data_IF_290317780761
#
_entry.id   IF_290317780761
#
_cell.length_a   1.000
_cell.length_b   1.000
_cell.length_c   1.000
_cell.angle_alpha   90.00
_cell.angle_beta   90.00
_cell.angle_gamma   90.00
#
_symmetry.space_group_name_H-M   'P 1'
#
loop_
_entity.id
_entity.type
_entity.pdbx_description
1 polymer ?
#
# COMPACT_ATOMS: atom_id res chain seq x y z
N UNK A 1 -40.27 -19.55 -51.03
CA UNK A 1 -41.03 -18.62 -50.80
C UNK A 1 -41.75 -18.09 -49.49
N UNK A 2 -40.66 -17.29 -48.65
CA UNK A 2 -41.53 -16.89 -47.55
C UNK A 2 -40.28 -16.54 -46.59
N UNK A 3 -39.59 -15.10 -46.72
CA UNK A 3 -39.15 -14.33 -45.70
C UNK A 3 -39.61 -12.66 -45.69
N UNK A 4 -40.35 -12.24 -46.32
CA UNK A 4 -41.37 -11.03 -45.92
C UNK A 4 -42.49 -10.89 -45.36
N UNK A 5 -43.36 -11.80 -44.82
CA UNK A 5 -44.27 -11.84 -44.75
C UNK A 5 -44.40 -12.41 -42.88
N UNK A 6 -42.94 -12.37 -41.99
CA UNK A 6 -42.78 -12.11 -40.98
C UNK A 6 -42.43 -11.15 -40.18
N UNK A 7 -41.78 -9.74 -40.97
CA UNK A 7 -41.33 -8.74 -40.83
C UNK A 7 -42.58 -7.68 -40.45
N UNK A 8 -43.89 -8.22 -41.00
CA UNK A 8 -45.23 -7.08 -41.48
C UNK A 8 -45.97 -7.55 -40.24
N UNK A 9 -45.80 -8.38 -39.49
CA UNK A 9 -46.61 -8.98 -38.38
C UNK A 9 -46.48 -8.66 -36.94
N UNK A 10 -44.53 -8.72 -37.11
CA UNK A 10 -44.19 -8.22 -35.98
C UNK A 10 -44.02 -6.47 -35.50
N UNK A 11 -44.22 -5.72 -36.57
CA UNK A 11 -44.18 -4.18 -36.28
C UNK A 11 -45.71 -3.81 -36.26
N UNK A 12 -46.73 -4.71 -36.29
CA UNK A 12 -48.40 -4.26 -35.94
C UNK A 12 -48.43 -4.62 -34.62
N UNK A 13 -47.61 -6.01 -33.67
CA UNK A 13 -47.82 -6.26 -32.45
C UNK A 13 -47.13 -5.03 -31.86
N UNK A 14 -46.14 -4.36 -31.76
CA UNK A 14 -45.44 -3.90 -30.99
C UNK A 14 -45.79 -2.57 -30.99
N UNK A 15 -46.86 -2.15 -32.32
CA UNK A 15 -47.10 -0.71 -32.49
C UNK A 15 -49.02 -0.77 -31.54
N UNK A 16 -49.84 -2.26 -31.37
CA UNK A 16 -50.53 -2.36 -30.63
C UNK A 16 -50.08 -2.23 -28.89
N UNK A 17 -48.81 -2.79 -28.41
CA UNK A 17 -49.01 -2.88 -27.59
C UNK A 17 -48.25 -1.70 -27.06
N UNK A 18 -47.61 -0.96 -27.53
CA UNK A 18 -47.32 0.61 -27.41
C UNK A 18 -48.68 1.56 -27.02
N UNK A 19 -49.57 1.43 -27.84
CA UNK A 19 -51.30 2.28 -27.93
C UNK A 19 -51.86 1.90 -26.55
N UNK A 20 -51.75 0.83 -26.51
CA UNK A 20 -52.22 -0.06 -25.30
C UNK A 20 -51.86 0.78 -23.76
N UNK A 21 -50.34 0.58 -24.08
CA UNK A 21 -49.75 1.64 -22.97
C UNK A 21 -49.88 3.12 -22.55
N UNK A 22 -50.03 3.82 -23.62
CA UNK A 22 -50.07 4.86 -23.34
C UNK A 22 -51.65 5.18 -23.40
N UNK A 23 -52.62 4.63 -23.57
CA UNK A 23 -53.65 4.80 -23.06
C UNK A 23 -53.91 4.20 -21.47
N UNK A 24 -53.46 3.54 -20.93
CA UNK A 24 -53.46 3.13 -19.51
C UNK A 24 -52.68 3.97 -18.62
N UNK A 25 -51.83 4.84 -19.17
CA UNK A 25 -50.81 5.93 -18.76
C UNK A 25 -51.85 7.30 -18.19
N UNK A 26 -53.17 7.23 -19.74
CA UNK A 26 -53.61 8.52 -19.41
C UNK A 26 -55.09 8.55 -18.78
N UNK A 27 -55.78 7.71 -18.07
CA UNK A 27 -56.72 7.38 -17.19
C UNK A 27 -56.84 7.38 -16.00
N UNK A 28 -55.44 6.97 -15.71
CA UNK A 28 -55.53 7.08 -13.56
C UNK A 28 -54.44 8.09 -13.60
N UNK A 29 -54.70 9.64 -13.64
CA UNK A 29 -54.03 10.79 -13.13
C UNK A 29 -54.19 10.95 -11.09
N UNK A 30 -53.53 9.28 -10.22
CA UNK A 30 -53.15 10.40 -8.94
C UNK A 30 -51.76 10.41 -9.98
N UNK A 31 -51.29 11.65 -10.40
CA UNK A 31 -49.96 11.99 -10.30
C UNK A 31 -49.26 12.03 -8.95
N UNK A 32 -48.77 10.51 -8.83
CA UNK A 32 -47.25 10.58 -7.88
C UNK A 32 -46.44 11.64 -8.00
N UNK A 33 -46.72 12.97 -7.81
CA UNK A 33 -45.35 14.07 -7.98
C UNK A 33 -44.58 13.19 -7.22
N UNK A 34 -43.55 13.26 -8.12
CA UNK A 34 -42.10 12.84 -7.57
C UNK A 34 -41.29 14.06 -6.73
N UNK A 35 -41.57 14.96 -7.22
CA UNK A 35 -41.28 16.43 -6.94
C UNK A 35 -41.49 16.78 -5.46
N UNK A 36 -42.76 15.99 -4.73
CA UNK A 36 -43.26 16.15 -3.56
C UNK A 36 -42.58 15.34 -2.57
N UNK A 37 -42.34 14.12 -3.50
CA UNK A 37 -41.29 13.30 -2.47
C UNK A 37 -39.99 13.42 -2.33
N UNK A 38 -39.70 14.38 -3.25
CA UNK A 38 -37.91 15.21 -3.46
C UNK A 38 -38.46 16.39 -2.43
N UNK A 39 -39.44 17.01 -2.22
CA UNK A 39 -39.34 18.40 -1.75
C UNK A 39 -39.65 18.36 -0.24
N UNK A 40 -40.85 17.63 0.53
CA UNK A 40 -41.61 17.29 1.30
C UNK A 40 -40.65 16.05 2.58
N UNK A 41 -39.73 15.73 1.90
CA UNK A 41 -38.41 14.97 2.82
C UNK A 41 -37.68 15.44 2.87
N UNK A 42 -37.19 16.31 3.47
CA UNK A 42 -35.74 16.92 3.80
C UNK A 42 -34.58 16.38 3.95
N UNK A 43 -34.34 15.47 3.20
CA UNK A 43 -32.56 14.72 3.20
C UNK A 43 -31.85 15.80 3.66
N UNK A 44 -32.49 16.15 5.37
CA UNK A 44 -31.39 16.46 6.41
C UNK A 44 -30.10 16.14 6.41
N UNK A 45 -28.90 16.36 5.88
CA UNK A 45 -27.81 15.63 5.80
C UNK A 45 -27.87 15.57 7.30
N UNK A 46 -28.01 14.12 7.96
CA UNK A 46 -27.56 13.77 9.05
C UNK A 46 -27.35 11.67 8.47
N UNK A 47 -27.10 11.70 7.02
CA UNK A 47 -26.62 10.62 6.51
C UNK A 47 -25.59 10.01 8.08
N UNK A 48 -26.19 8.78 8.90
CA UNK A 48 -25.32 8.32 10.16
C UNK A 48 -24.56 7.34 9.09
N UNK A 49 -23.13 7.64 9.35
CA UNK A 49 -22.18 6.92 8.60
C UNK A 49 -22.40 5.92 8.82
N UNK A 50 -21.48 4.77 8.13
CA UNK A 50 -21.29 3.37 8.42
C UNK A 50 -19.70 2.95 8.08
N UNK A 51 -19.15 3.42 8.95
CA UNK A 51 -17.73 3.43 8.11
C UNK A 51 -17.19 1.58 8.81
N UNK A 52 -18.29 0.75 8.97
CA UNK A 52 -17.72 -0.61 8.72
C UNK A 52 -17.96 -1.04 6.79
N UNK A 53 -18.61 -0.32 6.21
CA UNK A 53 -19.30 -0.27 4.99
C UNK A 53 -18.47 0.63 4.06
N UNK A 54 -18.17 1.60 4.55
CA UNK A 54 -17.95 2.39 3.59
C UNK A 54 -16.53 3.40 4.02
N UNK A 55 -15.75 2.78 2.93
CA UNK A 55 -14.39 3.27 3.37
C UNK A 55 -14.67 5.14 3.74
N UNK A 56 -15.05 6.00 2.72
CA UNK A 56 -14.83 7.05 3.32
C UNK A 56 -15.48 7.39 4.28
N UNK A 57 -16.74 7.07 5.05
CA UNK A 57 -16.55 7.01 6.13
C UNK A 57 -15.86 6.61 6.88
N UNK A 58 -15.09 5.39 6.98
CA UNK A 58 -14.21 5.01 8.02
C UNK A 58 -13.17 5.78 8.06
N UNK A 59 -12.64 6.80 6.87
CA UNK A 59 -11.31 7.74 7.35
C UNK A 59 -11.57 8.69 8.34
N UNK A 60 -13.38 9.17 8.42
CA UNK A 60 -13.11 10.19 8.87
C UNK A 60 -13.77 9.60 10.39
N UNK A 61 -14.71 8.55 10.59
CA UNK A 61 -14.49 8.27 12.22
C UNK A 61 -13.50 7.37 12.70
N UNK A 62 -12.69 6.73 12.14
CA UNK A 62 -11.45 5.38 12.72
C UNK A 62 -10.25 6.25 12.64
N UNK A 63 -10.05 7.25 11.47
CA UNK A 63 -9.23 8.56 12.29
C UNK A 63 -9.54 9.84 13.09
N UNK A 64 -10.48 9.79 13.56
CA UNK A 64 -11.04 10.54 14.53
C UNK A 64 -10.01 10.54 15.71
N UNK A 65 -9.56 11.91 16.57
CA UNK A 65 -8.90 12.24 17.74
C UNK A 65 -9.02 10.99 18.97
N UNK A 66 -10.25 9.94 19.08
CA UNK A 66 -10.98 9.52 20.30
C UNK A 66 -10.22 8.16 19.48
N UNK A 67 -10.46 7.56 18.30
CA UNK A 67 -9.73 6.47 17.63
C UNK A 67 -8.30 6.43 17.69
N UNK A 68 -7.62 7.78 17.51
CA UNK A 68 -6.09 7.85 17.14
C UNK A 68 -5.45 7.93 18.67
N UNK A 69 -6.35 8.20 19.48
CA UNK A 69 -6.13 8.19 21.33
C UNK A 69 -5.28 6.21 21.61
N UNK A 70 -6.63 5.78 20.91
CA UNK A 70 -6.57 4.11 21.28
C UNK A 70 -5.02 3.50 20.63
N UNK A 71 -4.43 4.29 19.87
CA UNK A 71 -2.79 3.43 18.82
C UNK A 71 -1.77 4.46 19.73
N UNK A 72 -2.06 5.35 20.42
CA UNK A 72 -1.08 6.35 20.95
C UNK A 72 -0.12 5.44 21.67
N UNK A 73 0.25 4.35 22.01
CA UNK A 73 1.23 4.23 22.77
C UNK A 73 1.82 3.24 22.08
N UNK A 74 1.15 2.29 20.88
CA UNK A 74 2.12 2.55 19.94
C UNK A 74 2.96 3.04 18.82
N UNK A 75 2.10 4.44 18.49
CA UNK A 75 2.80 5.53 18.11
C UNK A 75 3.54 6.33 18.34
N UNK A 76 3.50 5.88 19.50
CA UNK A 76 4.99 6.46 20.84
C UNK A 76 6.20 5.66 20.65
N UNK A 77 5.76 4.70 20.59
CA UNK A 77 7.04 3.26 20.58
C UNK A 77 7.62 3.48 19.25
N UNK A 78 6.83 3.39 18.18
CA UNK A 78 7.39 3.27 16.67
C UNK A 78 7.70 4.74 16.21
N UNK A 79 7.75 5.71 16.88
CA UNK A 79 8.02 7.42 16.85
C UNK A 79 9.49 7.51 16.30
N UNK A 80 9.96 7.46 15.13
CA UNK A 80 11.66 8.13 14.85
C UNK A 80 11.51 9.39 15.14
N UNK A 81 13.08 9.74 14.93
CA UNK A 81 13.51 11.21 14.81
C UNK A 81 13.40 11.70 13.85
N UNK A 82 12.89 11.26 12.34
CA UNK A 82 12.47 11.93 11.22
C UNK A 82 11.42 10.60 10.57
N UNK A 83 10.34 11.28 9.89
CA UNK A 83 9.66 10.55 9.18
C UNK A 83 9.80 9.55 8.64
N UNK A 84 11.00 9.17 7.78
CA UNK A 84 11.59 8.25 7.35
C UNK A 84 11.71 6.89 8.36
N UNK A 85 12.84 7.28 9.23
CA UNK A 85 12.43 6.67 10.37
C UNK A 85 11.11 5.98 11.12
N UNK A 86 10.20 6.64 11.13
CA UNK A 86 9.09 6.64 11.81
C UNK A 86 8.31 5.03 10.67
N UNK A 87 7.86 5.80 9.59
CA UNK A 87 7.84 4.84 8.62
C UNK A 87 8.01 3.39 8.31
N UNK A 88 9.31 3.36 8.33
CA UNK A 88 9.99 2.32 8.44
C UNK A 88 9.86 1.25 9.80
N UNK A 89 9.85 2.53 10.91
CA UNK A 89 9.95 1.44 12.22
C UNK A 89 8.00 1.01 12.23
N UNK A 90 7.17 1.74 11.55
CA UNK A 90 5.46 1.09 11.11
C UNK A 90 6.03 -0.02 10.49
N UNK A 91 5.91 -0.08 9.49
CA UNK A 91 6.32 -1.38 8.30
C UNK A 91 7.06 -2.33 8.29
N UNK A 92 8.28 -2.19 9.12
CA UNK A 92 8.66 -3.41 10.72
C UNK A 92 8.11 -3.97 11.32
N UNK A 93 7.20 -3.19 11.91
CA UNK A 93 6.01 -3.62 13.40
C UNK A 93 5.10 -4.25 12.71
N UNK A 94 4.55 -3.64 11.54
CA UNK A 94 2.97 -4.43 10.83
C UNK A 94 3.27 -5.85 10.28
N UNK A 95 4.75 -5.54 9.35
CA UNK A 95 5.65 -7.00 9.14
C UNK A 95 5.50 -8.46 10.15
N UNK A 96 5.92 -7.67 11.43
CA UNK A 96 6.19 -8.83 12.65
C UNK A 96 5.01 -9.48 13.24
N UNK A 97 4.14 -8.69 13.08
CA UNK A 97 3.03 -8.27 14.09
C UNK A 97 1.54 -8.22 13.53
N UNK A 98 1.00 -8.01 12.37
CA UNK A 98 0.01 -8.38 11.96
C UNK A 98 -0.03 -9.09 10.23
N UNK A 99 -0.84 -10.15 10.59
CA UNK A 99 -1.44 -11.21 9.73
C UNK A 99 -2.08 -10.48 8.64
N UNK A 100 -1.69 -11.08 7.05
CA UNK A 100 -2.84 -10.65 6.59
C UNK A 100 -3.76 -11.61 6.43
N UNK A 101 -4.78 -11.71 6.45
CA UNK A 101 -6.32 -12.19 6.68
C UNK A 101 -6.91 -12.64 5.36
N UNK A 102 -6.33 -13.15 4.41
CA UNK A 102 -6.65 -13.96 2.97
C UNK A 102 -7.87 -14.28 2.94
N UNK A 103 -8.14 -14.96 4.38
CA UNK A 103 -10.08 -15.77 4.16
C UNK A 103 -10.74 -14.16 3.79
N UNK A 104 -10.40 -12.93 4.52
CA UNK A 104 -11.56 -11.90 4.89
C UNK A 104 -11.60 -11.73 3.28
N UNK A 105 -10.14 -11.36 2.64
CA UNK A 105 -9.94 -10.79 1.06
C UNK A 105 -10.66 -11.72 -0.01
N UNK A 106 -11.23 -12.76 0.38
CA UNK A 106 -12.10 -13.56 -0.24
C UNK A 106 -13.28 -13.46 -0.35
N UNK A 107 -13.75 -12.61 0.76
CA UNK A 107 -15.20 -12.13 0.54
C UNK A 107 -15.50 -10.76 0.22
N UNK A 108 -16.48 -10.65 -0.71
CA UNK A 108 -16.95 -9.38 -1.39
C UNK A 108 -17.40 -8.86 -0.01
N UNK A 109 -16.59 -7.15 -0.73
CA UNK A 109 -16.82 -6.12 -0.13
C UNK A 109 -18.45 -5.56 0.21
N UNK A 110 -19.19 -5.50 1.79
CA UNK A 110 -20.50 -5.22 2.16
C UNK A 110 -20.79 -4.12 0.89
N UNK A 111 -22.22 -4.21 0.66
CA UNK A 111 -22.83 -3.17 -0.27
C UNK A 111 -23.87 -2.43 0.73
N UNK A 112 -24.05 -1.24 0.75
CA UNK A 112 -25.31 -0.56 1.15
C UNK A 112 -26.47 -0.48 0.79
N UNK A 113 -27.56 -0.35 0.58
CA UNK A 113 -28.61 -0.43 -0.11
C UNK A 113 -29.63 0.71 0.98
N UNK A 114 -29.55 1.62 -0.52
CA UNK A 114 -30.71 2.59 0.19
C UNK A 114 -31.93 2.79 -0.26
N UNK A 115 -32.90 2.63 0.34
CA UNK A 115 -34.22 1.86 -0.22
C UNK A 115 -35.40 2.93 -0.15
N UNK A 116 -35.85 3.56 -0.74
CA UNK A 116 -37.33 4.67 -1.15
C UNK A 116 -37.69 5.39 0.02
N UNK A 117 -37.87 4.02 1.09
CA UNK A 117 -38.58 3.92 1.99
C UNK A 117 -37.94 4.26 3.33
N UNK A 118 -36.99 4.79 3.38
CA UNK A 118 -35.81 5.51 4.22
C UNK A 118 -35.04 4.01 5.03
N UNK A 119 -35.05 2.96 4.50
CA UNK A 119 -34.90 1.38 5.05
C UNK A 119 -33.39 1.47 4.13
N UNK A 120 -32.20 1.09 4.98
CA UNK A 120 -30.78 1.13 5.21
C UNK A 120 -30.62 -1.08 5.40
N UNK A 121 -30.50 -1.14 4.24
CA UNK A 121 -29.48 -2.84 4.11
C UNK A 121 -28.01 -2.95 3.53
N UNK A 122 -27.96 -3.55 4.69
CA UNK A 122 -25.97 -3.82 4.48
C UNK A 122 -25.82 -5.62 4.00
N UNK A 123 -25.05 -6.19 2.51
CA UNK A 123 -25.42 -6.85 1.80
C UNK A 123 -23.85 -7.83 3.02
N UNK A 124 -23.67 -9.05 3.30
CA UNK A 124 -23.12 -9.76 3.91
C UNK A 124 -22.27 -8.46 5.44
N UNK A 125 -22.95 -8.41 6.24
CA UNK A 125 -22.36 -7.32 7.32
C UNK A 125 -21.43 -7.67 7.89
N UNK A 126 -21.00 -9.34 8.13
CA UNK A 126 -19.81 -10.22 9.05
C UNK A 126 -18.83 -9.97 8.68
N UNK A 127 -18.33 -10.55 7.28
CA UNK A 127 -16.91 -11.12 7.03
C UNK A 127 -15.85 -10.28 6.46
N UNK A 128 -16.54 -9.28 5.52
CA UNK A 128 -15.40 -8.13 4.69
C UNK A 128 -15.77 -6.75 5.21
N UNK A 129 -16.01 -6.35 6.75
CA UNK A 129 -16.06 -5.57 7.12
C UNK A 129 -14.51 -4.60 7.31
N UNK A 130 -14.76 -3.19 7.35
CA UNK A 130 -13.53 -2.46 7.40
C UNK A 130 -13.39 -2.38 8.84
N UNK A 131 -12.54 -2.97 9.45
CA UNK A 131 -11.54 -2.70 10.97
C UNK A 131 -11.35 -1.42 11.13
N UNK A 132 -11.52 -0.92 12.44
CA UNK A 132 -11.17 0.05 12.99
C UNK A 132 -9.65 0.02 13.38
N UNK A 133 -8.76 1.04 13.54
CA UNK A 133 -7.23 1.00 13.88
C UNK A 133 -7.02 -0.07 14.89
N UNK A 134 -7.53 0.23 15.95
CA UNK A 134 -7.64 -0.64 17.45
C UNK A 134 -8.23 -2.13 17.60
N UNK A 135 -8.98 -2.84 16.35
CA UNK A 135 -9.69 -3.82 16.22
C UNK A 135 -8.24 -4.53 15.39
N UNK A 136 -7.63 -3.86 14.12
CA UNK A 136 -6.74 -4.67 13.63
C UNK A 136 -5.72 -4.93 14.33
N UNK A 137 -5.11 -3.65 15.20
CA UNK A 137 -4.20 -4.24 16.27
C UNK A 137 -4.89 -5.29 17.48
N UNK A 138 -6.08 -5.26 17.73
CA UNK A 138 -6.45 -6.20 18.45
C UNK A 138 -6.66 -7.97 18.25
N UNK A 139 -6.91 -7.97 16.64
CA UNK A 139 -7.05 -9.12 16.15
C UNK A 139 -5.64 -9.42 15.64
N UNK A 140 -4.71 -8.67 15.91
CA UNK A 140 -3.43 -9.15 14.58
C UNK A 140 -3.04 -9.65 13.06
N UNK A 141 -4.64 -8.95 12.69
CA UNK A 141 -4.68 -9.52 11.31
C UNK A 141 -5.36 -8.43 10.90
N UNK A 142 -5.51 -8.41 9.51
CA UNK A 142 -6.28 -7.52 8.50
C UNK A 142 -5.66 -7.52 7.08
N UNK A 143 -6.87 -6.82 6.42
CA UNK A 143 -6.85 -6.33 4.85
C UNK A 143 -6.31 -5.62 4.51
N UNK A 144 -5.52 -4.94 3.26
CA UNK A 144 -4.99 -3.93 2.64
C UNK A 144 -6.20 -2.63 3.22
N UNK A 145 -6.94 -2.41 3.29
CA UNK A 145 -7.56 -1.44 3.97
C UNK A 145 -7.72 -1.28 5.18
N UNK A 146 -6.98 -2.17 6.17
CA UNK A 146 -7.39 -2.20 7.99
C UNK A 146 -5.84 -1.55 8.27
N UNK A 147 -4.85 -2.51 7.45
CA UNK A 147 -3.71 -1.42 7.15
C UNK A 147 -3.52 -0.44 7.29
N UNK A 148 -4.24 0.32 6.02
CA UNK A 148 -3.82 1.65 5.26
C UNK A 148 -4.51 2.40 6.47
N UNK A 149 -5.91 2.18 7.20
CA UNK A 149 -6.28 2.73 8.31
C UNK A 149 -5.45 2.96 9.56
N UNK A 150 -4.72 1.42 9.73
CA UNK A 150 -3.84 1.36 11.23
C UNK A 150 -2.63 2.49 10.72
N UNK A 151 -1.55 2.21 9.87
CA UNK A 151 -0.87 2.85 9.48
C UNK A 151 -1.15 4.53 9.15
N UNK A 152 -2.35 5.07 9.14
CA UNK A 152 -2.60 6.51 8.92
C UNK A 152 -2.94 6.78 9.90
N UNK A 153 -3.27 6.00 11.31
CA UNK A 153 -3.79 6.07 12.11
C UNK A 153 -2.14 6.87 13.16
N UNK A 154 -1.60 5.49 12.92
CA UNK A 154 0.09 5.81 13.82
C UNK A 154 0.86 7.07 13.37
N UNK A 155 0.87 7.27 11.84
CA UNK A 155 1.41 8.59 11.51
C UNK A 155 0.64 9.83 12.16
N UNK A 156 -1.07 9.73 12.03
CA UNK A 156 -1.26 11.21 12.68
C UNK A 156 -1.17 10.98 13.59
N UNK A 157 -1.05 9.68 14.72
CA UNK A 157 -0.72 10.35 16.15
C UNK A 157 0.16 10.93 16.59
N UNK A 158 1.35 10.66 15.74
CA UNK A 158 3.02 10.68 15.44
C UNK A 158 2.88 12.05 14.99
N UNK A 159 1.68 12.88 14.64
CA UNK A 159 1.93 14.32 14.35
C UNK A 159 2.36 14.71 13.14
N UNK A 160 2.53 13.90 12.12
CA UNK A 160 2.00 13.57 10.60
C UNK A 160 1.11 13.91 9.81
N UNK A 161 1.18 15.20 9.50
CA UNK A 161 0.09 15.79 8.52
C UNK A 161 0.17 16.47 7.70
N UNK A 162 0.06 16.50 6.63
CA UNK A 162 -0.86 15.45 5.59
C UNK A 162 -0.46 14.60 5.49
N UNK A 163 -1.01 13.19 5.82
CA UNK A 163 -0.98 11.97 5.00
C UNK A 163 -1.83 11.75 4.05
N UNK A 164 -1.53 10.46 3.33
CA UNK A 164 -2.40 9.83 2.30
C UNK A 164 -2.62 8.66 2.67
N UNK A 165 -3.88 8.07 2.06
CA UNK A 165 -4.47 6.69 1.85
C UNK A 165 -4.57 6.95 0.10
N UNK A 166 -3.95 5.53 -0.66
CA UNK A 166 -3.94 5.62 -1.70
C UNK A 166 -5.12 4.42 -1.92
N UNK A 167 -5.97 4.23 -3.14
CA UNK A 167 -7.20 3.23 -3.52
C UNK A 167 -6.77 3.05 -5.21
N UNK A 168 -5.98 1.91 -5.13
CA UNK A 168 -5.67 1.32 -6.87
C UNK A 168 -6.70 0.56 -7.26
N UNK A 169 -6.88 0.95 -8.59
CA UNK A 169 -8.11 0.36 -8.95
C UNK A 169 -7.51 -0.16 -10.74
N UNK A 170 -8.14 -1.93 -10.51
CA UNK A 170 -7.88 -2.44 -11.67
C UNK A 170 -8.86 -2.99 -12.55
N UNK A 171 -9.07 -3.38 -13.12
CA UNK A 171 -9.91 -3.80 -14.02
C UNK A 171 -9.80 -5.54 -14.29
N UNK A 172 -10.61 -6.14 -13.23
CA UNK A 172 -10.66 -7.21 -13.25
C UNK A 172 -10.17 -8.35 -11.88
N UNK A 173 -9.40 -6.50 -10.93
CA UNK A 173 -8.90 -7.66 -9.27
C UNK A 173 -9.28 -6.73 -8.91
N UNK A 174 -9.37 -7.60 -7.59
CA UNK A 174 -9.87 -7.05 -6.13
C UNK A 174 -9.43 -5.35 -5.76
N UNK A 175 -8.98 -4.70 -6.32
CA UNK A 175 -8.36 -3.35 -5.53
C UNK A 175 -7.57 -3.46 -4.76
N UNK A 176 -6.76 -2.56 -4.38
CA UNK A 176 -5.85 -2.49 -3.65
C UNK A 176 -5.82 -1.37 -2.77
N UNK A 177 -5.16 -1.09 -1.43
CA UNK A 177 -5.39 0.38 -0.57
C UNK A 177 -3.61 0.31 0.27
N UNK A 178 -3.31 1.75 0.35
CA UNK A 178 -2.36 1.74 1.33
C UNK A 178 -2.17 2.67 1.98
N UNK A 179 -1.24 3.04 2.94
CA UNK A 179 -0.92 4.44 3.20
C UNK A 179 0.47 4.67 2.65
N UNK A 180 0.09 6.53 2.30
CA UNK A 180 1.31 7.18 1.70
C UNK A 180 1.83 8.33 2.80
N UNK A 181 3.30 8.36 2.52
CA UNK A 181 3.86 9.68 2.85
C UNK A 181 4.30 10.77 1.46
N UNK A 182 3.64 12.55 1.69
CA UNK A 182 4.74 13.31 0.78
C UNK A 182 5.81 13.41 1.21
N UNK A 183 7.32 12.90 0.70
CA UNK A 183 8.66 13.95 1.15
C UNK A 183 8.95 14.75 -0.27
N UNK A 184 9.19 15.49 -0.06
CA UNK A 184 10.09 16.20 -1.16
C UNK A 184 9.10 16.33 -2.41
N UNK A 185 8.08 16.44 -2.36
CA UNK A 185 6.95 16.33 -3.86
C UNK A 185 6.49 14.77 -4.12
N UNK A 186 7.37 13.93 -3.67
CA UNK A 186 7.11 12.61 -4.02
C UNK A 186 5.95 11.77 -3.27
N UNK A 187 5.42 10.72 -3.16
CA UNK A 187 4.58 10.17 -2.98
C UNK A 187 5.34 8.45 -2.42
N UNK A 188 5.55 7.92 -1.13
CA UNK A 188 6.38 7.10 -0.44
C UNK A 188 5.23 5.72 0.24
N UNK A 189 5.16 4.84 -0.35
CA UNK A 189 3.96 3.85 -0.36
C UNK A 189 4.52 3.20 0.75
N UNK A 190 3.36 2.56 1.73
CA UNK A 190 3.42 1.89 2.76
C UNK A 190 3.06 0.72 2.69
N UNK A 191 3.25 -0.12 2.09
CA UNK A 191 2.32 -1.51 1.87
C UNK A 191 2.46 -2.55 2.23
N UNK A 192 2.26 -2.47 4.40
CA UNK A 192 1.80 -4.08 4.64
C UNK A 192 3.28 -4.40 4.84
N UNK A 193 4.36 -4.44 3.97
CA UNK A 193 5.87 -5.53 4.19
C UNK A 193 6.94 -4.30 3.52
N UNK A 194 7.77 -4.39 4.25
CA UNK A 194 9.05 -3.62 3.58
C UNK A 194 9.60 -4.44 2.05
N UNK A 195 10.31 -3.60 1.02
CA UNK A 195 10.49 -1.79 1.80
C UNK A 195 9.57 -0.72 0.78
N UNK A 196 9.69 0.20 1.81
CA UNK A 196 9.06 1.36 1.06
C UNK A 196 9.44 1.82 -0.11
N UNK A 197 8.54 2.03 -1.24
CA UNK A 197 8.82 2.27 -2.57
C UNK A 197 8.44 3.60 -3.14
N UNK A 198 9.09 4.26 -3.74
CA UNK A 198 8.61 5.46 -4.63
C UNK A 198 6.84 5.13 -5.40
N UNK A 199 5.95 6.11 -5.66
CA UNK A 199 4.79 5.58 -6.50
C UNK A 199 4.95 5.03 -7.91
N UNK A 200 5.81 5.70 -8.13
CA UNK A 200 6.55 5.65 -9.87
C UNK A 200 6.95 3.72 -10.08
N UNK A 201 7.56 4.26 -9.01
CA UNK A 201 8.21 2.16 -8.65
C UNK A 201 7.36 1.23 -8.39
N UNK A 202 6.71 1.71 -7.40
CA UNK A 202 5.75 1.02 -7.17
C UNK A 202 4.90 0.25 -8.26
N UNK A 203 4.31 1.59 -9.14
CA UNK A 203 3.61 1.10 -10.35
C UNK A 203 3.88 0.22 -11.42
N UNK A 204 5.38 0.39 -11.24
CA UNK A 204 6.10 -0.47 -12.09
C UNK A 204 6.30 -2.00 -11.69
N UNK A 205 6.86 -1.64 -10.93
CA UNK A 205 6.61 -2.85 -10.15
C UNK A 205 5.65 -3.98 -10.35
N UNK A 206 4.61 -3.43 -10.19
CA UNK A 206 3.19 -4.08 -9.58
C UNK A 206 2.82 -4.27 -11.51
N UNK A 207 2.98 -3.60 -11.59
CA UNK A 207 2.79 -4.53 -13.30
C UNK A 207 4.00 -5.67 -13.84
N UNK A 208 5.91 -5.33 -13.61
CA UNK A 208 6.40 -5.82 -14.54
C UNK A 208 6.57 -7.06 -13.79
N UNK A 209 6.49 -7.28 -12.09
CA UNK A 209 6.78 -8.35 -11.30
C UNK A 209 5.57 -8.99 -10.88
N UNK A 210 4.36 -8.36 -10.53
CA UNK A 210 3.22 -9.14 -10.10
C UNK A 210 2.08 -9.27 -11.08
N UNK A 211 2.26 -8.97 -12.07
CA UNK A 211 1.47 -8.47 -13.29
C UNK A 211 0.24 -8.13 -13.20
N UNK A 212 0.43 -7.01 -12.36
CA UNK A 212 -0.74 -6.26 -11.66
C UNK A 212 -0.97 -4.93 -12.36
N UNK A 213 -1.59 -4.76 -13.03
CA UNK A 213 -2.01 -4.02 -13.91
C UNK A 213 -3.18 -2.39 -12.94
N UNK A 214 -2.49 -1.79 -12.32
CA UNK A 214 -3.05 -0.27 -11.91
C UNK A 214 -3.69 0.25 -12.89
N UNK A 215 -5.04 0.88 -13.36
CA UNK A 215 -5.34 1.78 -13.98
C UNK A 215 -5.73 3.11 -13.60
N UNK A 216 -5.93 2.94 -12.21
CA UNK A 216 -6.51 4.27 -11.87
C UNK A 216 -5.62 4.57 -10.27
N UNK A 217 -5.68 5.76 -9.56
CA UNK A 217 -5.35 5.83 -8.51
C UNK A 217 -6.24 6.80 -7.46
N UNK A 218 -7.05 6.64 -6.84
CA UNK A 218 -7.96 7.42 -5.71
C UNK A 218 -6.99 8.03 -4.23
N UNK A 219 -6.84 9.44 -4.53
CA UNK A 219 -5.92 9.96 -3.12
C UNK A 219 -6.94 9.99 -2.60
N UNK A 220 -6.56 9.72 -0.99
CA UNK A 220 -7.35 10.70 0.03
C UNK A 220 -6.11 11.25 0.77
N UNK A 221 -6.13 12.46 0.29
CA UNK A 221 -5.23 13.66 0.96
C UNK A 221 -5.69 13.99 2.49
N UNK A 222 -4.93 13.47 3.40
CA UNK A 222 -5.63 13.41 4.76
C UNK A 222 -4.89 14.39 5.91
N UNK A 223 -5.66 15.98 6.30
CA UNK A 223 -5.14 16.24 7.38
C UNK A 223 -5.85 16.03 8.98
N UNK A 224 -4.98 16.38 9.63
CA UNK A 224 -5.83 16.49 11.35
C UNK A 224 -5.59 17.94 11.92
N UNK A 225 -6.44 19.04 11.55
CA UNK A 225 -6.68 20.09 11.64
C UNK A 225 -7.55 20.72 12.95
N UNK A 226 -7.08 20.96 14.08
CA UNK A 226 -7.48 21.63 15.45
C UNK A 226 -8.61 20.59 15.67
N UNK A 227 -7.81 19.11 15.95
CA UNK A 227 -8.67 17.92 16.82
C UNK A 227 -10.19 17.20 15.47
N UNK A 228 -9.40 17.99 14.61
CA UNK A 228 -10.71 17.31 13.24
C UNK A 228 -10.31 16.61 12.18
N UNK A 229 -10.50 15.69 11.39
CA UNK A 229 -10.24 14.73 10.84
C UNK A 229 -10.83 15.83 9.14
N UNK A 230 -10.14 15.79 8.71
CA UNK A 230 -10.53 16.55 7.11
C UNK A 230 -9.81 15.50 5.94
N UNK A 231 -10.92 15.21 5.37
CA UNK A 231 -9.94 14.48 3.68
C UNK A 231 -10.45 15.02 2.50
N UNK A 232 -9.37 15.31 1.27
CA UNK A 232 -9.85 15.59 0.30
C UNK A 232 -9.61 14.28 -0.54
N UNK A 233 -10.24 14.26 -1.53
CA UNK A 233 -10.94 12.84 -2.66
C UNK A 233 -9.98 13.39 -3.71
N UNK A 234 -9.31 12.95 -4.40
CA UNK A 234 -8.83 13.39 -5.98
C UNK A 234 -8.76 12.00 -6.76
N UNK A 235 -8.47 11.97 -8.05
CA UNK A 235 -8.23 10.87 -8.72
C UNK A 235 -7.77 11.23 -9.85
N UNK A 236 -6.41 10.42 -10.36
CA UNK A 236 -5.46 10.21 -11.39
C UNK A 236 -5.63 8.76 -11.95
N UNK A 237 -5.63 8.49 -13.25
CA UNK A 237 -5.56 7.62 -14.31
C UNK A 237 -3.23 7.36 -14.08
N UNK A 238 -3.93 6.29 -13.74
CA UNK A 238 -1.86 5.74 -14.51
C UNK A 238 -1.38 6.22 -15.57
N UNK A 239 -2.25 6.16 -16.67
CA UNK A 239 -1.78 6.12 -18.14
C UNK A 239 -1.12 8.00 -17.93
N UNK A 240 -1.04 8.95 -17.23
CA UNK A 240 -0.66 10.06 -17.12
C UNK A 240 1.34 9.88 -16.27
N UNK A 241 1.53 8.88 -15.71
CA UNK A 241 2.19 8.88 -14.92
C UNK A 241 3.91 8.31 -16.33
N UNK A 242 4.44 8.77 -16.54
CA UNK A 242 5.66 9.10 -17.93
C UNK A 242 6.48 8.25 -16.87
N UNK A 243 7.60 7.37 -17.17
CA UNK A 243 8.46 6.38 -16.72
C UNK A 243 10.04 6.84 -16.54
N UNK A 244 10.00 8.07 -16.22
CA UNK A 244 11.48 8.36 -15.79
C UNK A 244 11.33 7.47 -13.99
N UNK A 245 11.44 6.75 -14.10
CA UNK A 245 12.01 6.32 -12.92
C UNK A 245 13.14 6.15 -12.57
N UNK A 246 13.29 7.10 -10.95
CA UNK A 246 14.71 7.44 -10.37
C UNK A 246 15.22 6.12 -9.83
N UNK A 247 14.61 4.83 -10.72
CA UNK A 247 15.13 3.87 -9.34
C UNK A 247 16.43 3.52 -9.56
N UNK A 248 16.40 2.75 -8.22
CA UNK A 248 18.70 2.84 -7.91
C UNK A 248 19.02 3.99 -8.14
N UNK A 249 18.85 5.34 -7.89
CA UNK A 249 19.98 6.60 -8.08
C UNK A 249 20.69 6.12 -7.16
N UNK A 250 21.59 6.62 -7.04
CA UNK A 250 22.91 6.40 -5.69
C UNK A 250 22.92 4.95 -4.84
N UNK A 251 22.79 4.13 -5.24
CA UNK A 251 22.53 3.03 -5.12
C UNK A 251 24.00 2.74 -4.41
N UNK A 252 25.17 3.40 -4.57
CA UNK A 252 26.48 3.32 -3.59
C UNK A 252 26.13 3.55 -2.71
N UNK A 253 25.33 4.74 -2.04
CA UNK A 253 25.27 5.00 -0.86
C UNK A 253 24.77 3.73 -0.04
N UNK A 254 23.78 2.92 -0.34
CA UNK A 254 23.50 1.60 0.16
C UNK A 254 24.51 0.96 0.61
N UNK A 255 25.57 0.91 -0.07
CA UNK A 255 26.87 -0.54 0.19
C UNK A 255 28.07 0.80 1.49
N UNK A 256 27.90 1.63 1.88
CA UNK A 256 28.10 3.07 2.38
C UNK A 256 27.81 2.54 3.92
N UNK A 257 26.60 2.43 4.08
CA UNK A 257 26.02 2.43 5.58
C UNK A 257 25.70 0.94 5.67
N UNK A 258 25.80 -0.01 4.84
CA UNK A 258 25.87 -1.11 5.34
C UNK A 258 27.23 -1.82 5.52
N UNK A 259 28.24 -1.41 4.96
CA UNK A 259 29.65 -1.62 5.30
C UNK A 259 29.96 -0.74 7.05
N UNK A 260 28.93 0.25 7.15
CA UNK A 260 28.88 1.10 8.82
C UNK A 260 28.43 0.27 9.87
N UNK A 261 27.37 -0.54 8.96
CA UNK A 261 26.53 -1.38 10.21
C UNK A 261 27.56 -2.75 10.46
N UNK A 262 27.87 -3.21 9.50
CA UNK A 262 28.78 -4.58 9.86
C UNK A 262 30.23 -3.63 10.79
N UNK A 263 30.50 -2.80 10.68
CA UNK A 263 32.04 -2.31 11.38
C UNK A 263 31.67 -1.78 12.89
N UNK A 264 30.15 -1.11 12.71
CA UNK A 264 29.51 -0.71 14.41
C UNK A 264 29.01 -2.39 15.16
N UNK A 265 29.05 -3.19 14.61
CA UNK A 265 28.78 -4.70 15.21
C UNK A 265 29.29 -5.62 15.24
N UNK A 266 30.46 -5.92 14.48
CA UNK A 266 31.69 -6.76 14.46
C UNK A 266 33.23 -5.98 14.46
N UNK A 267 33.98 -6.65 14.97
CA UNK A 267 35.47 -6.27 14.99
C UNK A 267 35.81 -6.43 13.10
N UNK A 268 35.62 -6.04 12.21
CA UNK A 268 35.69 -6.03 10.79
C UNK A 268 35.92 -4.26 10.52
N UNK A 269 36.82 -4.44 9.72
CA UNK A 269 36.84 -2.69 8.80
C UNK A 269 37.23 -2.64 7.62
N UNK A 270 36.34 -1.81 6.70
CA UNK A 270 36.25 -1.46 5.40
C UNK A 270 37.34 -1.43 4.84
N UNK A 271 38.08 -2.03 3.31
CA UNK A 271 39.02 -2.40 2.90
C UNK A 271 38.85 -2.38 1.38
N UNK A 272 39.36 -1.34 0.79
CA UNK A 272 39.43 -1.56 -0.50
C UNK A 272 39.89 -2.63 -1.79
N UNK A 273 41.03 -3.08 -1.04
CA UNK A 273 41.49 -4.05 -1.68
C UNK A 273 41.02 -5.75 -2.03
N UNK A 274 39.74 -5.67 -1.24
CA UNK A 274 38.70 -6.84 -1.66
C UNK A 274 37.75 -6.34 -2.87
N UNK A 275 37.41 -5.09 -3.06
CA UNK A 275 36.52 -5.27 -3.40
C UNK A 275 35.99 -5.92 -4.39
N UNK A 276 36.77 -6.11 -5.36
CA UNK A 276 36.19 -7.39 -6.68
C UNK A 276 36.84 -8.67 -6.29
N UNK A 277 36.97 -9.26 -4.98
CA UNK A 277 37.44 -10.42 -4.75
C UNK A 277 36.45 -11.64 -5.14
N UNK A 278 35.03 -11.17 -5.76
CA UNK A 278 34.24 -12.23 -6.29
C UNK A 278 34.50 -11.85 -7.81
N UNK A 279 35.73 -11.41 -8.45
CA UNK A 279 36.19 -11.96 -9.82
C UNK A 279 37.58 -12.09 -9.81
N UNK A 280 38.13 -12.34 -9.22
CA UNK A 280 39.47 -12.66 -8.80
C UNK A 280 39.68 -14.34 -8.53
N UNK A 281 41.21 -14.94 -9.68
CA UNK A 281 41.42 -16.07 -8.89
C UNK A 281 41.94 -16.55 -7.62
N UNK A 282 42.63 -15.29 -7.53
CA UNK A 282 43.70 -15.77 -6.20
C UNK A 282 43.17 -14.41 -5.22
N UNK A 283 43.96 -14.65 -3.90
CA UNK A 283 43.66 -13.86 -2.93
C UNK A 283 44.48 -12.51 -2.76
N UNK A 284 43.88 -11.19 -2.54
CA UNK A 284 45.53 -10.16 -2.86
C UNK A 284 46.39 -10.90 -2.13
N UNK A 285 47.34 -10.24 -2.03
CA UNK A 285 48.91 -9.81 -1.26
C UNK A 285 48.37 -9.95 -0.10
N UNK A 286 48.85 -10.37 1.17
CA UNK A 286 48.57 -10.41 2.56
C UNK A 286 46.93 -10.41 3.09
N UNK A 287 46.75 -11.78 2.66
CA UNK A 287 45.40 -11.84 2.96
C UNK A 287 45.73 -13.73 3.27
N UNK A 288 44.84 -14.45 4.20
CA UNK A 288 45.39 -15.75 4.16
C UNK A 288 43.81 -16.40 3.97
N UNK A 289 42.54 -15.90 3.96
CA UNK A 289 41.25 -16.27 3.56
C UNK A 289 40.34 -15.43 3.27
N UNK A 290 39.79 -15.68 2.31
CA UNK A 290 38.22 -15.10 1.70
C UNK A 290 37.30 -15.50 1.50
N UNK A 291 36.08 -14.97 1.66
CA UNK A 291 34.97 -15.43 0.59
C UNK A 291 33.95 -14.40 0.29
N UNK A 292 33.05 -14.54 -0.84
CA UNK A 292 32.21 -13.57 -1.08
C UNK A 292 30.46 -14.11 -0.94
N UNK A 293 29.94 -13.71 -0.62
CA UNK A 293 28.53 -14.06 -0.24
C UNK A 293 27.45 -13.07 -1.60
N UNK A 294 26.49 -13.43 -1.95
CA UNK A 294 25.59 -12.68 -3.02
C UNK A 294 24.32 -12.82 -2.56
N UNK A 295 23.74 -11.50 -2.13
CA UNK A 295 22.04 -11.19 -1.98
C UNK A 295 21.48 -10.86 -3.26
N UNK A 296 20.32 -11.73 -3.16
CA UNK A 296 19.40 -10.81 -4.44
C UNK A 296 18.23 -10.67 -3.49
N UNK A 297 17.83 -9.13 -3.43
CA UNK A 297 16.80 -8.67 -3.82
C UNK A 297 15.55 -8.07 -4.75
N UNK A 298 14.32 -8.84 -4.63
CA UNK A 298 13.32 -8.87 -5.87
C UNK A 298 12.41 -7.55 -5.02
N UNK A 299 12.63 -6.21 -5.41
CA UNK A 299 11.56 -5.32 -4.87
C UNK A 299 11.70 -4.11 -6.01
N UNK A 300 10.55 -3.20 -6.07
CA UNK A 300 10.39 -2.19 -7.03
C UNK A 300 11.46 -1.09 -7.02
N UNK A 301 12.10 -0.96 -6.17
CA UNK A 301 12.82 0.04 -6.50
C UNK A 301 13.91 0.44 -4.89
N UNK A 302 15.11 1.15 -5.06
CA UNK A 302 15.64 1.83 -3.92
C UNK A 302 15.65 3.51 -4.45
N UNK A 303 15.35 4.27 -3.37
CA UNK A 303 15.56 5.35 -3.50
C UNK A 303 16.59 5.78 -2.00
N UNK A 304 17.12 6.92 -2.95
CA UNK A 304 18.04 7.37 -1.44
C UNK A 304 17.61 8.20 -0.45
N UNK A 305 16.33 8.28 -0.40
CA UNK A 305 16.12 8.86 1.19
C UNK A 305 15.91 7.86 2.15
N UNK A 306 15.89 6.82 1.95
CA UNK A 306 16.01 6.12 2.96
C UNK A 306 17.60 5.27 2.78
N UNK A 307 18.17 5.32 2.30
CA UNK A 307 19.77 4.75 2.17
C UNK A 307 20.07 4.07 3.19
N UNK A 308 19.81 4.96 4.58
CA UNK A 308 20.49 4.32 5.72
C UNK A 308 18.84 3.40 6.49
N UNK A 309 17.66 3.36 6.42
CA UNK A 309 16.70 2.36 6.42
C UNK A 309 16.94 1.06 5.84
N UNK A 310 17.14 1.16 4.27
CA UNK A 310 17.22 -0.05 3.61
C UNK A 310 18.36 -0.49 3.91
N UNK A 311 19.68 0.42 4.72
CA UNK A 311 20.81 -0.67 4.83
C UNK A 311 21.12 -0.98 6.00
N UNK A 312 20.05 -0.60 7.00
CA UNK A 312 19.93 -1.40 7.95
C UNK A 312 18.87 -2.74 8.11
N UNK A 313 17.94 -2.78 7.06
CA UNK A 313 17.13 -3.77 6.96
C UNK A 313 17.99 -4.80 6.27
N UNK A 314 18.67 -4.54 5.28
CA UNK A 314 19.43 -5.70 4.66
C UNK A 314 20.73 -6.22 5.52
N UNK A 315 21.41 -5.17 6.67
CA UNK A 315 21.63 -6.07 7.82
C UNK A 315 21.46 -6.66 8.40
N UNK A 316 20.10 -6.79 9.24
CA UNK A 316 19.33 -7.63 9.91
C UNK A 316 19.26 -8.78 9.20
N UNK A 317 18.30 -8.51 8.23
CA UNK A 317 18.17 -9.92 7.18
C UNK A 317 19.37 -10.67 7.20
N UNK A 318 20.51 -10.01 6.59
CA UNK A 318 21.67 -10.95 6.64
C UNK A 318 22.64 -11.24 7.69
N UNK A 319 22.35 -10.63 8.72
CA UNK A 319 22.81 -11.04 10.29
C UNK A 319 21.84 -12.17 10.63
N UNK A 320 20.26 -12.58 10.40
CA UNK A 320 19.45 -13.32 10.12
C UNK A 320 19.67 -14.69 10.05
N UNK A 321 20.34 -14.21 8.48
CA UNK A 321 20.47 -15.00 7.56
C UNK A 321 21.69 -15.71 7.95
N UNK A 322 22.81 -15.32 8.44
CA UNK A 322 24.25 -15.72 8.92
C UNK A 322 23.94 -16.55 10.32
N UNK A 323 22.99 -16.18 11.39
CA UNK A 323 22.91 -17.14 12.44
C UNK A 323 22.23 -18.37 12.26
N UNK A 324 21.20 -18.55 10.77
CA UNK A 324 20.70 -19.83 10.60
C UNK A 324 21.57 -20.32 9.65
N UNK A 325 22.53 -19.92 8.65
CA UNK A 325 23.95 -21.02 7.65
C UNK A 325 24.88 -21.35 8.72
N UNK A 326 24.92 -20.78 10.06
CA UNK A 326 26.19 -21.26 10.35
C UNK A 326 27.48 -20.63 10.15
N UNK A 327 27.01 -19.41 9.43
CA UNK A 327 28.52 -18.73 8.96
C UNK A 327 29.09 -17.72 9.88
N UNK A 328 29.92 -17.43 10.38
CA UNK A 328 30.23 -16.72 11.76
C UNK A 328 31.24 -15.59 10.99
N UNK A 329 31.24 -14.31 10.41
CA UNK A 329 31.59 -13.51 10.02
C UNK A 329 32.83 -12.81 10.74
N UNK A 330 33.51 -13.24 12.32
CA UNK A 330 33.94 -12.87 13.35
C UNK A 330 35.46 -13.85 12.63
N UNK A 331 34.92 -14.70 11.87
CA UNK A 331 36.36 -15.30 11.16
C UNK A 331 37.51 -14.34 10.29
N UNK A 332 36.63 -13.10 10.31
CA UNK A 332 37.10 -12.09 9.38
C UNK A 332 37.17 -10.65 9.84
N UNK A 333 38.25 -10.18 9.52
CA UNK A 333 38.69 -8.52 9.78
C UNK A 333 39.00 -7.56 8.80
N UNK A 334 38.16 -8.01 7.24
CA UNK A 334 37.99 -7.07 6.57
C UNK A 334 36.96 -7.24 5.67
N UNK A 335 36.01 -6.22 5.25
CA UNK A 335 34.94 -6.64 4.86
C UNK A 335 34.74 -4.81 3.19
N UNK A 336 34.21 -5.92 1.86
CA UNK A 336 33.90 -4.45 1.31
C UNK A 336 32.47 -5.25 0.78
N UNK A 337 31.65 -4.08 0.77
CA UNK A 337 29.95 -4.30 -0.33
C UNK A 337 30.04 -3.28 -1.01
N UNK A 338 29.59 -4.23 -2.54
CA UNK A 338 29.05 -3.55 -3.70
C UNK A 338 27.54 -3.80 -3.54
N UNK A 339 26.81 -2.84 -4.11
CA UNK A 339 24.93 -2.51 -4.75
C UNK A 339 25.37 -2.39 -5.91
N UNK A 340 24.44 -3.14 -6.66
CA UNK A 340 24.40 -2.76 -7.99
C UNK A 340 22.58 -3.11 -8.44
N UNK A 341 22.33 -2.82 -9.39
CA UNK A 341 20.74 -3.29 -9.96
C UNK A 341 21.07 -4.28 -11.48
N UNK A 342 20.76 -5.15 -11.99
CA UNK A 342 20.72 -5.61 -13.09
C UNK A 342 19.67 -5.80 -14.12
N UNK A 343 18.75 -4.86 -13.50
CA UNK A 343 17.44 -4.88 -14.25
C UNK A 343 16.40 -5.39 -13.71
N UNK A 344 16.47 -6.54 -13.13
CA UNK A 344 15.34 -6.87 -12.19
C UNK A 344 15.47 -6.69 -10.73
N UNK A 345 16.70 -7.02 -10.05
CA UNK A 345 17.24 -7.26 -8.79
C UNK A 345 18.23 -6.54 -8.06
N UNK A 346 17.95 -5.94 -7.07
CA UNK A 346 19.28 -5.33 -6.10
C UNK A 346 20.03 -6.86 -5.74
N UNK A 347 21.01 -6.37 -6.27
CA UNK A 347 22.38 -7.35 -5.91
C UNK A 347 23.26 -6.90 -5.23
N UNK A 348 23.27 -7.30 -3.82
CA UNK A 348 24.78 -7.03 -2.90
C UNK A 348 25.53 -8.02 -3.09
N UNK A 349 26.94 -7.51 -3.19
CA UNK A 349 27.88 -8.80 -3.22
C UNK A 349 29.02 -8.05 -2.07
N UNK A 350 29.15 -9.00 -0.89
CA UNK A 350 29.38 -8.42 0.33
C UNK A 350 31.22 -9.57 0.09
N UNK A 351 32.22 -9.02 -0.05
CA UNK A 351 33.27 -9.36 0.23
C UNK A 351 33.90 -9.55 1.81
N UNK A 352 34.74 -10.90 1.86
CA UNK A 352 35.33 -10.81 2.85
C UNK A 352 36.54 -11.36 3.57
N UNK A 353 37.24 -11.09 4.39
CA UNK A 353 38.90 -11.53 4.16
C UNK A 353 39.70 -11.00 5.37
N UNK A 354 40.46 -12.09 5.39
CA UNK A 354 41.26 -12.43 6.68
C UNK A 354 42.61 -12.01 6.37
N UNK A 355 42.99 -11.19 7.27
CA UNK A 355 44.69 -10.48 6.45
C UNK A 355 45.52 -11.72 7.58
#
# INVERSE_FOLDING_TARGET
MNLKLKNILYITIVGILAVSALFFVQNNSETFNLSDIFENRGFGETSEKLPKYIFEDSIEMYLSPNELEKVSYLAKSLNGNTIEDSIWNIILWEEDNIEYNHVKAEFPNPEVTYWVTGKKEVSDPYNNTIQSPAETLELGSGICGDYALLTSSLLLKMDYSPIYILTFESEGNAGHATSAVNINGNYYIIDQQPPIIELYNYLDYKKDVEDYKIDNITFYKIELINNSIYFEKDFESVETYDSDSNKYNDITGLSRYLMTYFENNYEIKSDYNIKYLDSMEYLPRSYEKGVTIQYFFEFGGYTPIFEKQYAKWAFDYIKNDMVKSDYNISDYNSIWIRSSYDGEKLILIINLAKK
#
